data_IF_436983682064
#
_entry.id   IF_436983682064
#
_cell.length_a   1.000
_cell.length_b   1.000
_cell.length_c   1.000
_cell.angle_alpha   90.00
_cell.angle_beta   90.00
_cell.angle_gamma   90.00
#
_symmetry.space_group_name_H-M   'P 1'
#
loop_
_entity.id
_entity.type
_entity.pdbx_description
1 polymer ?
#
# COMPACT_ATOMS: atom_id res chain seq x y z
N UNK A 1 -7.34 -45.64 30.21
CA UNK A 1 -6.77 -45.40 30.86
C UNK A 1 -6.16 -44.46 29.96
N UNK A 2 -5.46 -44.99 28.47
CA UNK A 2 -4.74 -43.87 27.80
C UNK A 2 -5.22 -43.19 27.00
N UNK A 3 -6.29 -43.40 26.65
CA UNK A 3 -7.05 -42.33 25.88
C UNK A 3 -7.42 -40.97 26.31
N UNK A 4 -7.36 -40.85 27.85
CA UNK A 4 -7.88 -39.58 28.20
C UNK A 4 -6.53 -38.65 28.38
N UNK A 5 -5.04 -39.41 28.76
CA UNK A 5 -3.61 -38.75 28.32
C UNK A 5 -3.23 -38.23 27.00
N UNK A 6 -3.78 -38.99 25.99
CA UNK A 6 -4.08 -38.48 24.62
C UNK A 6 -4.80 -37.13 24.22
N UNK A 7 -6.15 -37.37 25.11
CA UNK A 7 -7.00 -36.14 24.72
C UNK A 7 -6.70 -35.22 25.14
N UNK A 8 -5.96 -35.10 26.45
CA UNK A 8 -4.92 -34.13 27.68
C UNK A 8 -3.82 -33.37 26.68
N UNK A 9 -2.92 -34.02 26.17
CA UNK A 9 -1.82 -33.93 24.89
C UNK A 9 -2.50 -33.19 23.60
N UNK A 10 -3.64 -33.23 23.23
CA UNK A 10 -3.69 -32.65 21.91
C UNK A 10 -4.56 -31.27 22.51
N UNK A 11 -5.40 -31.51 23.55
CA UNK A 11 -5.72 -30.22 23.90
C UNK A 11 -4.29 -28.86 24.44
N UNK A 12 -3.41 -29.79 25.05
CA UNK A 12 -2.17 -28.71 25.07
C UNK A 12 -1.78 -28.47 24.20
N UNK A 13 -1.43 -29.21 22.92
CA UNK A 13 -0.90 -29.02 21.56
C UNK A 13 -1.97 -27.45 20.59
N UNK A 14 -2.91 -27.47 21.44
CA UNK A 14 -4.21 -26.96 20.60
C UNK A 14 -3.93 -25.16 21.17
N UNK A 15 -3.47 -24.73 22.60
CA UNK A 15 -2.88 -24.04 23.12
C UNK A 15 -2.17 -23.01 23.11
N UNK A 16 -0.71 -23.54 22.56
CA UNK A 16 -0.14 -22.56 22.22
C UNK A 16 0.32 -22.56 20.39
N UNK A 17 -0.40 -22.21 19.65
CA UNK A 17 -0.20 -20.78 18.57
C UNK A 17 -0.33 -19.74 19.43
N UNK A 18 0.98 -18.76 19.41
CA UNK A 18 1.40 -17.95 19.88
C UNK A 18 0.25 -17.42 18.92
N UNK A 19 -0.76 -16.23 19.78
CA UNK A 19 -0.88 -14.95 18.51
C UNK A 19 0.36 -14.16 18.21
N UNK A 20 1.04 -14.47 17.35
CA UNK A 20 2.04 -13.72 16.70
C UNK A 20 1.70 -11.97 16.55
N UNK A 21 1.97 -11.70 17.89
CA UNK A 21 1.40 -9.84 17.44
C UNK A 21 2.02 -9.38 15.76
N UNK A 22 0.77 -9.10 15.29
CA UNK A 22 0.88 -9.32 13.83
C UNK A 22 1.83 -7.80 13.67
N UNK A 23 2.16 -7.68 12.55
CA UNK A 23 2.67 -6.31 12.02
C UNK A 23 1.51 -5.28 11.32
N UNK A 24 1.78 -3.97 11.53
CA UNK A 24 0.46 -3.41 11.39
C UNK A 24 0.26 -3.53 9.57
N UNK A 25 1.24 -3.70 8.46
CA UNK A 25 1.17 -4.15 6.92
C UNK A 25 0.17 -5.18 7.32
N UNK A 26 0.39 -6.58 8.40
CA UNK A 26 -0.23 -7.58 7.79
C UNK A 26 -1.76 -7.76 8.63
N UNK A 27 -1.69 -7.07 9.63
CA UNK A 27 -2.72 -6.51 10.30
C UNK A 27 -4.03 -5.83 8.87
N UNK A 28 -3.63 -5.13 8.32
CA UNK A 28 -3.99 -3.89 7.44
C UNK A 28 -4.33 -4.75 6.45
N UNK A 29 -3.32 -5.44 5.65
CA UNK A 29 -3.53 -6.42 4.28
C UNK A 29 -4.73 -7.19 4.78
N UNK A 30 -4.73 -8.07 5.75
CA UNK A 30 -5.87 -8.86 6.38
C UNK A 30 -7.34 -8.69 6.18
N UNK A 31 -7.06 -7.21 6.86
CA UNK A 31 -8.65 -6.66 7.61
C UNK A 31 -9.04 -6.34 6.51
N UNK A 32 -8.52 -6.14 5.33
CA UNK A 32 -9.22 -4.97 3.84
C UNK A 32 -8.67 -5.81 2.66
N UNK A 33 -8.07 -7.26 2.66
CA UNK A 33 -7.89 -7.96 1.56
C UNK A 33 -7.41 -6.95 0.50
N UNK A 34 -6.50 -8.11 -0.31
CA UNK A 34 -5.78 -7.65 -1.53
C UNK A 34 -6.00 -7.00 -2.23
N UNK A 35 -7.60 -6.34 -2.92
CA UNK A 35 -8.32 -5.17 -3.57
C UNK A 35 -8.32 -4.20 -3.05
N UNK A 36 -8.95 -4.19 -1.33
CA UNK A 36 -8.57 -2.58 -0.61
C UNK A 36 -7.59 -2.40 -0.12
N UNK A 37 -6.52 -3.18 -0.24
CA UNK A 37 -4.99 -2.63 -0.41
C UNK A 37 -4.35 -2.13 -1.01
N UNK A 38 -4.76 -2.70 -2.38
CA UNK A 38 -4.33 -2.19 -3.85
C UNK A 38 -4.70 -0.72 -3.84
N UNK A 39 -6.49 -0.41 -3.76
CA UNK A 39 -6.99 0.74 -3.58
C UNK A 39 -6.47 1.35 -2.17
N UNK A 40 -6.13 1.11 -1.54
CA UNK A 40 -5.38 2.05 0.06
C UNK A 40 -3.71 2.64 -0.61
N UNK A 41 -3.18 1.97 -1.56
CA UNK A 41 -1.69 2.28 -1.93
C UNK A 41 -1.61 2.78 -3.31
N UNK A 42 -2.75 3.03 -4.17
CA UNK A 42 -3.59 4.07 -5.38
C UNK A 42 -3.77 5.24 -4.86
N UNK A 43 -4.79 5.18 -3.76
CA UNK A 43 -5.28 6.40 -3.18
C UNK A 43 -4.00 7.56 -2.53
N UNK A 44 -3.05 6.70 -1.24
CA UNK A 44 -1.84 6.83 -1.41
C UNK A 44 -0.81 7.70 -1.72
N UNK A 45 -0.92 6.91 -3.04
CA UNK A 45 0.24 7.48 -4.37
C UNK A 45 -0.41 8.66 -5.18
N UNK A 46 -1.96 8.92 -5.29
CA UNK A 46 -2.30 9.62 -5.89
C UNK A 46 -2.43 10.91 -5.25
N UNK A 47 -2.45 10.79 -3.87
CA UNK A 47 -2.83 11.80 -2.99
C UNK A 47 -1.61 12.71 -2.78
N UNK A 48 -0.05 12.12 -3.09
CA UNK A 48 1.13 12.53 -2.86
C UNK A 48 1.83 12.76 -4.51
N UNK A 49 1.93 12.49 -5.18
CA UNK A 49 2.19 12.28 -6.59
C UNK A 49 1.22 12.63 -7.47
N UNK A 50 0.84 14.11 -7.76
CA UNK A 50 -0.53 14.68 -9.04
C UNK A 50 0.18 14.73 -9.64
N UNK A 51 1.61 14.74 -10.22
CA UNK A 51 1.96 14.78 -11.93
C UNK A 51 2.57 13.54 -12.58
N UNK A 52 2.07 12.41 -11.57
CA UNK A 52 1.75 10.84 -11.96
C UNK A 52 0.42 10.55 -12.59
N UNK A 53 1.23 9.70 -13.89
CA UNK A 53 -0.19 8.87 -14.21
C UNK A 53 -0.37 7.79 -13.48
N UNK A 54 -1.69 7.10 -13.76
CA UNK A 54 -1.82 5.43 -12.87
C UNK A 54 -0.84 4.58 -13.56
N UNK A 55 -0.11 4.79 -14.71
CA UNK A 55 0.62 3.85 -14.92
C UNK A 55 1.96 3.60 -14.34
N UNK A 56 2.59 5.03 -14.46
CA UNK A 56 3.87 5.36 -13.30
C UNK A 56 3.70 4.82 -11.67
N UNK A 57 2.18 4.57 -11.63
CA UNK A 57 2.64 4.16 -9.96
C UNK A 57 1.74 2.53 -10.13
N UNK A 58 1.92 1.94 -11.27
CA UNK A 58 1.56 0.19 -11.27
C UNK A 58 2.53 -0.42 -10.51
N UNK A 59 3.94 0.05 -10.77
CA UNK A 59 5.12 -0.86 -10.60
C UNK A 59 5.26 -1.09 -8.74
N UNK A 60 4.78 0.20 -8.10
CA UNK A 60 4.98 0.87 -6.94
C UNK A 60 3.74 -0.13 -6.20
N UNK A 61 2.75 -0.07 -6.49
CA UNK A 61 1.46 -0.53 -6.04
C UNK A 61 1.93 -2.24 -6.22
N UNK A 62 2.02 -2.77 -7.28
CA UNK A 62 2.41 -4.44 -6.96
C UNK A 62 3.75 -5.00 -5.98
N UNK A 63 4.57 -3.74 -6.08
CA UNK A 63 5.54 -3.78 -5.26
C UNK A 63 5.07 -4.04 -3.68
N UNK A 64 4.53 -2.64 -3.72
CA UNK A 64 3.81 -2.77 -1.80
C UNK A 64 2.84 -3.96 -1.42
N UNK A 65 1.66 -4.68 -2.42
CA UNK A 65 1.06 -6.09 -2.16
C UNK A 65 1.98 -7.32 -2.33
N UNK A 66 3.06 -7.38 -2.80
CA UNK A 66 3.91 -8.32 -2.47
C UNK A 66 5.04 -8.11 -1.43
N UNK A 67 5.06 -7.18 -0.68
CA UNK A 67 5.53 -6.64 0.90
C UNK A 67 4.10 -7.01 1.68
N UNK A 68 2.77 -6.56 1.12
CA UNK A 68 1.83 -7.05 1.91
C UNK A 68 1.77 -8.71 2.91
N UNK A 69 1.80 -9.56 1.23
CA UNK A 69 1.89 -10.46 1.42
C UNK A 69 3.15 -11.49 2.06
N UNK A 70 4.20 -10.35 1.73
CA UNK A 70 5.79 -10.82 2.95
C UNK A 70 5.17 -10.75 4.38
N UNK A 71 4.91 -9.61 4.32
CA UNK A 71 4.92 -9.13 6.20
C UNK A 71 3.85 -10.41 6.98
N UNK A 72 2.56 -10.89 6.05
CA UNK A 72 2.35 -12.10 6.53
C UNK A 72 2.86 -13.72 6.99
N UNK A 73 4.01 -13.50 6.80
CA UNK A 73 4.34 -14.59 6.23
C UNK A 73 4.53 -15.13 8.29
N UNK A 74 5.04 -16.68 8.07
CA UNK A 74 5.36 -17.15 9.41
C UNK A 74 6.67 -16.19 10.09
N UNK A 75 7.68 -15.81 9.32
CA UNK A 75 8.79 -15.15 9.59
C UNK A 75 9.01 -13.98 8.75
N UNK A 76 7.77 -12.87 8.70
CA UNK A 76 8.06 -11.60 8.25
C UNK A 76 9.65 -10.87 8.26
N UNK A 77 9.65 -10.45 7.14
CA UNK A 77 11.56 -9.72 7.26
C UNK A 77 10.85 -8.56 7.70
N UNK A 78 12.22 -7.65 8.26
CA UNK A 78 12.53 -6.51 9.19
C UNK A 78 11.44 -5.64 8.72
N UNK A 79 11.15 -4.97 7.65
CA UNK A 79 10.84 -4.16 6.97
C UNK A 79 9.27 -4.13 7.54
N UNK A 80 8.84 -5.08 7.78
CA UNK A 80 7.58 -5.07 8.02
C UNK A 80 7.19 -4.16 9.25
N UNK A 81 7.81 -4.05 10.06
CA UNK A 81 8.03 -3.36 11.59
C UNK A 81 8.26 -1.68 11.19
N UNK A 82 8.87 -1.98 10.01
CA UNK A 82 9.28 0.26 9.95
C UNK A 82 7.74 0.52 9.38
N UNK A 83 7.84 1.93 9.75
CA UNK A 83 7.21 3.23 10.03
C UNK A 83 6.59 3.43 8.34
N UNK A 84 4.93 3.30 8.41
CA UNK A 84 4.56 3.06 6.96
C UNK A 84 4.79 4.02 5.73
N UNK A 85 4.90 5.42 6.34
CA UNK A 85 5.24 6.74 5.30
C UNK A 85 6.83 7.15 5.29
N UNK A 86 7.81 6.13 6.26
CA UNK A 86 9.23 6.06 5.68
C UNK A 86 8.99 4.88 4.49
N UNK A 87 8.76 3.57 4.94
CA UNK A 87 8.12 2.71 3.51
C UNK A 87 7.84 3.06 2.24
N UNK A 88 6.89 3.98 2.28
CA UNK A 88 6.44 4.76 1.02
C UNK A 88 7.34 6.28 0.92
N UNK A 89 8.41 6.96 1.94
CA UNK A 89 9.07 7.72 0.58
C UNK A 89 10.65 6.76 0.29
N UNK A 90 10.40 5.81 0.80
CA UNK A 90 11.62 5.44 0.08
C UNK A 90 11.41 4.09 -1.43
N UNK A 91 10.36 4.01 -1.46
CA UNK A 91 9.77 3.39 -2.48
C UNK A 91 9.58 4.35 -3.55
N UNK A 92 9.07 5.69 -3.17
CA UNK A 92 8.85 6.79 -3.98
C UNK A 92 10.22 7.21 -4.58
N UNK A 93 11.33 6.85 -3.58
CA UNK A 93 12.29 7.59 -4.04
C UNK A 93 13.47 7.02 -4.70
N UNK A 94 12.96 5.64 -4.79
CA UNK A 94 13.79 4.66 -5.75
C UNK A 94 13.32 4.28 -7.08
N UNK A 95 11.97 5.58 -7.50
CA UNK A 95 11.63 5.49 -8.71
C UNK A 95 12.01 6.91 -9.56
N UNK A 96 12.84 6.70 -10.23
CA UNK A 96 13.52 7.89 -11.35
C UNK A 96 12.12 8.82 -11.92
N UNK A 97 11.46 7.96 -12.26
CA UNK A 97 10.19 8.81 -12.99
C UNK A 97 9.02 9.41 -11.92
N UNK A 98 9.23 8.80 -10.79
CA UNK A 98 7.80 9.42 -9.64
C UNK A 98 8.95 11.02 -9.29
N UNK A 99 10.15 10.21 -8.80
CA UNK A 99 10.31 11.68 -8.02
C UNK A 99 10.98 12.97 -9.01
N UNK A 100 11.37 12.28 -10.81
CA UNK A 100 10.97 13.76 -11.87
C UNK A 100 9.80 14.36 -11.36
N UNK A 101 8.91 13.72 -11.96
CA UNK A 101 7.43 14.18 -12.21
C UNK A 101 6.90 14.93 -11.00
N UNK A 102 7.44 14.25 -9.84
CA UNK A 102 6.57 15.05 -9.01
C UNK A 102 7.42 16.34 -8.14
N UNK A 103 8.99 16.33 -8.41
CA UNK A 103 9.73 17.24 -8.43
C UNK A 103 10.40 16.94 -7.05
N UNK A 104 10.41 15.21 -6.41
CA UNK A 104 10.73 15.06 -5.25
C UNK A 104 12.46 14.88 -5.01
N UNK A 105 13.12 15.63 -5.76
CA UNK A 105 14.66 14.88 -5.96
C UNK A 105 15.64 15.51 -4.61
N UNK A 106 15.32 16.73 -3.89
CA UNK A 106 15.55 17.69 -2.89
C UNK A 106 15.25 16.71 -1.59
N UNK A 107 13.79 16.20 -1.51
CA UNK A 107 13.49 15.28 -0.72
C UNK A 107 13.76 14.15 -0.27
N UNK A 108 14.04 13.62 -1.87
CA UNK A 108 15.05 11.73 -1.66
C UNK A 108 16.43 12.39 -1.07
N UNK A 109 17.07 13.10 -1.69
CA UNK A 109 18.65 13.38 -1.32
C UNK A 109 18.13 13.67 0.47
N UNK A 110 17.32 13.76 1.29
CA UNK A 110 17.20 13.89 2.75
C UNK A 110 16.83 12.50 3.44
N UNK A 111 17.06 12.64 4.85
CA UNK A 111 17.03 11.00 5.43
C UNK A 111 16.29 10.85 6.52
N UNK A 112 15.84 10.26 6.81
CA UNK A 112 14.61 9.98 7.84
C UNK A 112 13.78 10.95 8.50
N UNK A 113 13.70 11.80 9.00
CA UNK A 113 12.85 13.21 9.78
C UNK A 113 12.82 14.16 8.84
N UNK A 114 13.78 14.36 8.02
CA UNK A 114 13.99 15.69 7.67
C UNK A 114 13.10 15.46 6.04
N UNK A 115 13.22 13.88 5.61
CA UNK A 115 12.87 13.22 4.39
C UNK A 115 11.27 13.80 4.50
N UNK A 116 10.94 12.70 5.61
CA UNK A 116 9.58 12.76 6.32
C UNK A 116 9.03 14.31 6.20
N UNK A 117 9.82 15.56 6.85
CA UNK A 117 9.01 16.43 6.77
C UNK A 117 9.10 17.37 5.26
N UNK A 118 9.96 17.14 4.81
CA UNK A 118 9.66 17.39 2.96
C UNK A 118 8.66 16.94 2.32
N UNK A 119 8.43 15.84 2.70
CA UNK A 119 7.48 15.02 2.05
C UNK A 119 6.18 15.62 2.55
N UNK A 120 5.86 16.18 3.59
CA UNK A 120 4.53 16.74 4.44
C UNK A 120 4.50 18.20 3.51
N UNK A 121 6.00 18.86 3.86
CA UNK A 121 5.57 19.98 3.09
C UNK A 121 5.50 20.67 2.00
N UNK A 122 5.81 19.02 1.02
CA UNK A 122 5.26 19.32 -1.06
C UNK A 122 3.78 18.83 -1.00
N UNK A 123 3.35 17.75 0.04
CA UNK A 123 1.93 17.36 0.20
C UNK A 123 0.90 18.49 0.44
N UNK A 124 1.63 19.22 0.89
CA UNK A 124 1.23 20.63 1.89
C UNK A 124 0.50 21.81 0.37
N UNK A 125 1.41 21.69 -0.69
CA UNK A 125 1.42 22.31 -1.49
C UNK A 125 0.84 21.74 -3.03
N UNK A 126 0.26 20.73 -2.83
CA UNK A 126 -0.60 20.22 -3.69
C UNK A 126 -2.12 21.14 -3.53
N UNK A 127 -2.75 21.56 -4.63
CA UNK A 127 -3.95 22.30 -4.77
C UNK A 127 -4.87 21.46 -4.30
N UNK A 128 -5.47 21.34 -3.86
CA UNK A 128 -6.84 20.34 -3.05
C UNK A 128 -8.21 20.48 -4.30
N UNK A 129 -8.39 21.81 -5.07
CA UNK A 129 -9.09 22.05 -6.04
C UNK A 129 -8.81 21.28 -7.38
N UNK A 130 -9.02 20.48 -7.73
CA UNK A 130 -8.93 19.41 -8.83
C UNK A 130 -10.28 20.38 -9.47
N UNK A 131 -10.07 20.68 -10.59
CA UNK A 131 -11.28 21.51 -11.35
C UNK A 131 -10.99 20.07 -12.48
N UNK A 132 -11.92 19.15 -12.04
CA UNK A 132 -12.02 18.04 -12.94
C UNK A 132 -12.47 18.48 -14.18
N UNK A 133 -11.93 18.57 -15.48
CA UNK A 133 -12.31 18.71 -16.79
C UNK A 133 -12.51 17.99 -17.58
N UNK A 134 -14.07 18.08 -17.92
CA UNK A 134 -14.71 17.04 -18.79
C UNK A 134 -14.85 15.36 -17.84
N UNK A 135 -16.40 15.14 -17.38
CA UNK A 135 -16.80 14.37 -17.57
C UNK A 135 -17.36 13.44 -18.97
N UNK A 136 -16.69 11.84 -19.30
CA UNK A 136 -16.94 11.79 -20.66
C UNK A 136 -18.60 11.33 -20.54
N UNK A 137 -19.41 11.76 -21.73
CA UNK A 137 -20.88 11.18 -21.43
C UNK A 137 -20.82 9.84 -20.91
N UNK A 138 -21.97 9.75 -19.86
CA UNK A 138 -22.56 8.43 -19.08
C UNK A 138 -22.58 7.15 -19.82
N UNK A 139 -23.11 7.34 -20.75
CA UNK A 139 -23.05 6.39 -22.16
C UNK A 139 -21.42 5.34 -22.31
N UNK A 140 -20.58 6.49 -22.82
CA UNK A 140 -19.30 6.21 -22.88
C UNK A 140 -18.78 5.28 -21.49
N UNK A 141 -18.66 5.83 -20.41
CA UNK A 141 -18.38 5.31 -19.18
C UNK A 141 -19.01 3.91 -18.91
N UNK A 142 -20.10 3.57 -19.04
CA UNK A 142 -20.80 2.37 -19.19
C UNK A 142 -19.98 1.68 -20.11
N UNK A 143 -19.58 1.60 -20.97
CA UNK A 143 -19.10 0.53 -21.77
C UNK A 143 -17.81 0.53 -21.97
N UNK A 144 -16.89 1.14 -21.29
CA UNK A 144 -16.18 1.27 -20.80
C UNK A 144 -15.81 0.21 -19.47
N UNK A 145 -16.60 0.57 -18.54
CA UNK A 145 -16.97 -0.32 -17.59
C UNK A 145 -17.05 -1.85 -18.02
N UNK A 146 -18.06 -1.83 -18.93
CA UNK A 146 -18.60 -3.68 -18.66
C UNK A 146 -17.11 -4.12 -19.96
N UNK A 147 -16.17 -3.35 -20.43
CA UNK A 147 -15.28 -3.81 -20.92
C UNK A 147 -14.19 -3.96 -20.19
N UNK A 148 -13.76 -3.49 -19.36
CA UNK A 148 -12.73 -3.92 -17.78
C UNK A 148 -13.49 -3.29 -16.61
N UNK A 149 -13.94 -3.78 -16.07
CA UNK A 149 -14.36 -3.20 -14.51
C UNK A 149 -12.98 -2.89 -13.87
N UNK A 150 -11.93 -3.33 -14.03
CA UNK A 150 -11.15 -2.96 -13.24
C UNK A 150 -9.71 -2.25 -13.85
N UNK A 151 -10.23 -1.95 -14.51
CA UNK A 151 -9.24 -1.29 -15.58
C UNK A 151 -10.30 0.11 -15.20
N UNK A 152 -11.52 0.32 -15.43
CA UNK A 152 -12.52 1.55 -15.25
C UNK A 152 -12.10 2.23 -14.38
N UNK A 153 -12.08 0.98 -13.09
CA UNK A 153 -12.07 1.58 -11.19
C UNK A 153 -11.06 2.07 -10.95
N UNK A 154 -9.88 1.58 -11.79
CA UNK A 154 -8.45 2.07 -10.97
C UNK A 154 -7.93 3.61 -12.35
N UNK A 155 -8.29 3.87 -13.72
CA UNK A 155 -8.34 5.08 -13.89
C UNK A 155 -8.43 6.19 -13.67
#
# INVERSE_FOLDING_TARGET
MQWLSVCSLLVLLSVSAPSQAQNQICTIFTEIKEDGFKSLILVGLAQNLPDSTLGDMVPLIAEALAMGVKCCSDTPPEDCDRDVADLFQSAVCSSETLVEKNHLKMCCEKTAAERTHCFVDHKAKIPRDLSFKAELPAADQCEDFKKDHNAFVGR
#
